data_IF_818881083545
#
_entry.id   IF_818881083545
#
_cell.length_a   1.000
_cell.length_b   1.000
_cell.length_c   1.000
_cell.angle_alpha   90.00
_cell.angle_beta   90.00
_cell.angle_gamma   90.00
#
_symmetry.space_group_name_H-M   'P 1'
#
loop_
_entity.id
_entity.type
_entity.pdbx_description
1 polymer ?
#
# COMPACT_ATOMS: atom_id res chain seq x y z
N UNK A 1 -7.45 -30.19 4.09
CA UNK A 1 -6.87 -28.51 3.81
C UNK A 1 -6.34 -28.62 2.66
N UNK A 2 -6.89 -28.72 1.02
CA UNK A 2 -5.77 -28.12 0.24
C UNK A 2 -5.45 -27.09 -0.05
N UNK A 3 -4.49 -26.69 0.09
CA UNK A 3 -3.97 -25.36 -0.38
C UNK A 3 -3.95 -25.14 -1.51
N UNK A 4 -4.66 -24.47 -1.81
CA UNK A 4 -4.93 -23.96 -3.61
C UNK A 4 -3.17 -23.36 -3.83
N UNK A 5 -2.82 -24.27 -5.14
CA UNK A 5 -1.39 -23.63 -5.95
C UNK A 5 -1.77 -22.57 -5.47
N UNK A 6 -1.03 -21.49 -5.18
CA UNK A 6 -0.74 -20.02 -5.65
C UNK A 6 -0.27 -19.57 -4.23
N UNK A 7 0.14 -18.15 -4.25
CA UNK A 7 0.75 -16.64 -3.51
C UNK A 7 -0.47 -16.81 -2.71
N UNK A 8 -0.42 -15.95 -1.32
CA UNK A 8 -1.46 -15.50 -0.55
C UNK A 8 -2.38 -14.42 -1.81
N UNK A 9 -1.01 -13.74 -2.86
CA UNK A 9 -1.95 -12.57 -3.15
C UNK A 9 -2.56 -12.57 -4.48
N UNK A 10 -2.35 -13.58 -4.44
CA UNK A 10 -3.00 -14.50 -5.99
C UNK A 10 -3.83 -14.95 -5.54
N UNK A 11 -4.87 -15.42 -4.24
CA UNK A 11 -6.10 -15.48 -3.24
C UNK A 11 -6.39 -14.98 -3.01
N UNK A 12 -5.88 -13.66 -2.75
CA UNK A 12 -6.58 -12.49 -2.44
C UNK A 12 -7.26 -11.55 -3.67
N UNK A 13 -6.59 -11.70 -4.65
CA UNK A 13 -6.91 -11.09 -6.17
C UNK A 13 -7.77 -11.48 -6.82
N UNK A 14 -7.91 -13.09 -6.84
CA UNK A 14 -8.79 -13.51 -7.16
C UNK A 14 -10.31 -14.10 -6.61
N UNK A 15 -10.20 -13.32 -5.35
CA UNK A 15 -11.76 -13.00 -4.73
C UNK A 15 -11.87 -14.41 -3.51
N UNK A 16 -10.67 -15.10 -3.56
CA UNK A 16 -10.73 -16.19 -2.34
C UNK A 16 -11.33 -15.56 -1.22
N UNK A 17 -11.14 -14.18 -0.66
CA UNK A 17 -11.52 -13.39 0.37
C UNK A 17 -13.13 -13.33 0.40
N UNK A 18 -13.81 -13.47 1.86
CA UNK A 18 -15.05 -13.34 1.91
C UNK A 18 -15.97 -11.33 1.28
N UNK A 19 -16.52 -11.05 1.36
CA UNK A 19 -17.50 -10.48 0.44
C UNK A 19 -17.03 -8.79 1.56
N UNK A 20 -16.87 -9.05 3.09
CA UNK A 20 -16.51 -8.22 4.17
C UNK A 20 -14.87 -7.78 4.18
N UNK A 21 -14.71 -8.83 4.63
CA UNK A 21 -12.91 -8.27 4.24
C UNK A 21 -12.29 -7.37 3.07
N UNK A 22 -12.51 -6.79 2.36
CA UNK A 22 -12.49 -5.80 1.01
C UNK A 22 -12.96 -4.71 1.86
N UNK A 23 -14.30 -4.48 2.77
CA UNK A 23 -14.82 -3.15 3.30
C UNK A 23 -13.89 -2.98 4.28
N UNK A 24 -13.63 -4.08 5.09
CA UNK A 24 -13.21 -4.05 6.49
C UNK A 24 -11.71 -3.39 6.00
N UNK A 25 -11.03 -4.04 5.71
CA UNK A 25 -9.74 -3.66 4.83
C UNK A 25 -9.41 -2.18 4.67
N UNK A 26 -10.68 -1.35 3.72
CA UNK A 26 -10.91 -0.32 2.87
C UNK A 26 -10.75 0.96 4.31
N UNK A 27 -11.82 0.52 5.43
CA UNK A 27 -12.16 1.19 6.34
C UNK A 27 -10.98 1.09 7.71
N UNK A 28 -10.38 0.32 7.66
CA UNK A 28 -8.79 0.05 7.82
C UNK A 28 -7.88 1.25 8.12
N UNK A 29 -7.74 1.20 6.54
CA UNK A 29 -6.97 1.70 6.04
C UNK A 29 -6.61 3.56 5.90
N UNK A 30 -8.54 3.72 5.90
CA UNK A 30 -9.10 5.28 6.02
C UNK A 30 -8.78 5.92 7.05
N UNK A 31 -8.72 4.91 8.05
CA UNK A 31 -8.75 5.22 9.55
C UNK A 31 -6.90 5.71 10.13
N UNK A 32 -6.53 4.56 9.13
CA UNK A 32 -5.03 4.40 10.00
C UNK A 32 -4.54 6.37 9.08
N UNK A 33 -4.91 6.22 8.00
CA UNK A 33 -4.58 7.39 7.00
C UNK A 33 -4.89 8.82 7.95
N UNK A 34 -5.85 9.10 8.17
CA UNK A 34 -6.64 9.92 9.25
C UNK A 34 -5.83 10.33 10.19
N UNK A 35 -5.26 9.23 10.91
CA UNK A 35 -5.06 9.39 11.89
C UNK A 35 -3.53 9.77 11.82
N UNK A 36 -3.16 9.56 10.93
CA UNK A 36 -1.78 10.46 10.42
C UNK A 36 -1.69 11.63 9.63
N UNK A 37 -2.77 11.92 9.48
CA UNK A 37 -3.37 13.19 8.89
C UNK A 37 -2.59 13.04 7.04
N UNK A 38 -2.52 12.11 6.54
CA UNK A 38 -2.35 11.76 5.19
C UNK A 38 -2.92 11.82 4.13
N UNK A 39 -2.76 12.58 2.87
CA UNK A 39 -3.40 12.37 2.01
C UNK A 39 -4.53 11.30 1.16
N UNK A 40 -3.46 10.42 0.90
CA UNK A 40 -3.33 9.18 0.49
C UNK A 40 -3.28 7.84 0.78
N UNK A 41 -3.96 6.60 0.89
CA UNK A 41 -2.90 5.20 1.19
C UNK A 41 -3.75 4.18 0.11
N UNK A 42 -2.99 3.24 0.10
CA UNK A 42 -3.09 2.26 -0.73
C UNK A 42 -3.14 0.60 -0.32
N UNK A 43 -3.47 0.25 -0.96
CA UNK A 43 -3.09 -1.32 -0.78
C UNK A 43 -2.90 -2.15 -2.51
N UNK A 44 -1.27 -2.67 -2.24
CA UNK A 44 -0.86 -3.03 -3.57
C UNK A 44 -0.34 -4.61 -3.32
N UNK A 45 -1.00 -5.13 -4.06
CA UNK A 45 -0.91 -6.80 -4.04
C UNK A 45 0.11 -6.89 -5.17
N UNK A 46 1.01 -7.85 -5.32
CA UNK A 46 1.86 -8.49 -6.08
C UNK A 46 1.15 -9.30 -7.46
N UNK A 47 1.86 -8.64 -8.38
CA UNK A 47 1.50 -9.76 -9.85
C UNK A 47 2.52 -9.96 -10.35
N UNK A 48 3.10 -11.06 -10.66
CA UNK A 48 3.82 -11.07 -11.55
C UNK A 48 5.18 -10.66 -11.46
N UNK A 49 5.51 -9.52 -12.18
CA UNK A 49 6.69 -8.58 -12.13
C UNK A 49 6.16 -6.82 -11.82
N UNK A 50 5.18 -6.70 -11.20
CA UNK A 50 4.93 -5.29 -10.60
C UNK A 50 3.65 -5.70 -9.26
N UNK A 51 3.29 -4.40 -9.16
CA UNK A 51 2.55 -4.40 -8.03
C UNK A 51 1.46 -3.42 -8.28
N UNK A 52 0.00 -4.25 -8.15
CA UNK A 52 -1.59 -3.81 -8.37
C UNK A 52 -2.10 -3.01 -7.26
N UNK A 53 -2.10 -1.86 -7.04
CA UNK A 53 -3.41 -0.96 -6.30
C UNK A 53 -4.51 -1.57 -6.65
N UNK A 54 -4.88 -2.14 -5.12
CA UNK A 54 -6.45 -2.88 -4.99
C UNK A 54 -7.45 -2.83 -4.27
N UNK A 55 -6.78 -1.60 -3.16
CA UNK A 55 -7.73 -0.70 -2.42
C UNK A 55 -7.15 0.95 -2.29
N UNK A 56 -7.83 1.95 -1.42
CA UNK A 56 -7.03 3.02 -1.78
C UNK A 56 -8.42 3.84 -0.96
N UNK A 57 -7.42 4.89 -0.18
CA UNK A 57 -8.27 5.95 0.39
C UNK A 57 -7.65 7.55 -0.20
N UNK A 58 -8.62 8.70 -0.38
CA UNK A 58 -7.47 9.85 -0.64
C UNK A 58 -8.21 10.19 -1.93
N UNK A 59 -8.31 11.71 -2.23
CA UNK A 59 -9.00 12.05 -3.60
C UNK A 59 -8.45 11.71 -4.85
N UNK A 60 -7.04 11.24 -4.79
CA UNK A 60 -6.82 10.41 -6.04
C UNK A 60 -7.32 9.26 -6.58
N UNK A 61 -7.87 8.03 -5.46
CA UNK A 61 -7.65 6.35 -4.98
C UNK A 61 -7.98 6.10 -6.14
N UNK A 62 -9.34 6.84 -6.71
CA UNK A 62 -10.09 6.44 -7.98
C UNK A 62 -9.77 6.53 -9.30
N UNK A 63 -8.52 7.44 -8.89
CA UNK A 63 -7.67 7.69 -10.33
C UNK A 63 -6.18 6.53 -10.67
N UNK A 64 -5.85 5.65 -9.67
CA UNK A 64 -4.74 4.80 -9.50
C UNK A 64 -5.34 3.32 -9.59
N UNK A 65 -6.43 3.05 -8.30
CA UNK A 65 -6.45 1.58 -7.91
C UNK A 65 -7.15 0.81 -9.09
N UNK A 66 -6.56 -0.22 -8.90
CA UNK A 66 -6.96 -1.29 -10.50
C UNK A 66 -7.07 -0.58 -11.88
N UNK A 67 -6.39 0.35 -11.89
CA UNK A 67 -5.81 0.66 -13.24
C UNK A 67 -4.16 0.98 -13.13
N UNK A 68 -3.26 1.43 -12.37
CA UNK A 68 -2.55 1.82 -12.24
C UNK A 68 -1.26 0.00 -12.18
N UNK A 69 0.03 0.01 -12.66
CA UNK A 69 0.66 -0.63 -12.06
C UNK A 69 2.50 -0.38 -11.57
N UNK A 70 2.89 -0.59 -10.50
CA UNK A 70 3.91 -0.45 -10.43
C UNK A 70 5.18 -1.49 -10.60
N UNK A 71 5.79 -1.04 -11.37
CA UNK A 71 7.02 -2.11 -11.88
C UNK A 71 8.14 -2.76 -10.64
N UNK A 72 8.04 -4.20 -10.23
CA UNK A 72 8.96 -4.34 -9.69
C UNK A 72 10.48 -3.76 -9.55
N UNK A 73 10.99 -3.31 -10.85
CA UNK A 73 12.23 -3.15 -10.84
C UNK A 73 13.00 -1.64 -10.76
N UNK A 74 11.66 -1.00 -9.91
CA UNK A 74 12.22 0.51 -9.02
C UNK A 74 11.04 0.92 -8.47
N UNK A 75 11.51 1.63 -7.38
CA UNK A 75 10.57 2.22 -7.11
C UNK A 75 10.55 2.12 -5.50
N UNK A 76 10.33 2.85 -4.38
CA UNK A 76 10.48 2.75 -3.27
C UNK A 76 9.74 1.40 -2.36
N UNK A 77 8.66 1.49 -3.33
CA UNK A 77 7.62 0.46 -2.82
C UNK A 77 7.97 -0.90 -3.03
N UNK A 78 8.78 -0.84 -4.38
CA UNK A 78 9.41 -2.27 -4.96
C UNK A 78 10.42 -2.43 -4.06
N UNK A 79 11.49 -1.69 -3.27
CA UNK A 79 12.59 -2.09 -2.37
C UNK A 79 11.56 -2.74 -0.92
N UNK A 80 10.63 -1.79 -0.54
CA UNK A 80 10.06 -2.45 0.68
C UNK A 80 9.29 -3.93 0.10
N UNK A 81 8.80 -4.45 -1.26
CA UNK A 81 8.22 -5.56 -1.44
C UNK A 81 9.74 -6.37 -1.32
N UNK A 82 10.66 -6.20 -2.21
CA UNK A 82 11.68 -7.25 -2.37
C UNK A 82 12.76 -7.15 -0.83
N UNK A 83 12.68 -6.36 0.04
CA UNK A 83 13.50 -6.57 1.31
C UNK A 83 13.02 -6.48 2.39
N UNK A 84 11.48 -6.94 2.58
CA UNK A 84 10.63 -6.94 3.90
C UNK A 84 10.94 -5.83 4.63
N UNK A 85 11.62 -4.87 4.50
CA UNK A 85 12.02 -3.91 5.59
C UNK A 85 11.04 -2.44 5.28
N UNK A 86 9.90 -1.92 6.30
CA UNK A 86 9.20 -0.81 6.18
C UNK A 86 10.14 -0.16 6.12
N UNK A 87 9.81 1.39 5.53
CA UNK A 87 10.37 2.74 5.39
C UNK A 87 9.61 3.74 5.81
N UNK A 88 9.92 5.07 6.35
CA UNK A 88 9.22 6.22 6.42
C UNK A 88 10.41 7.47 5.44
N UNK A 89 10.19 7.60 4.23
CA UNK A 89 10.88 8.42 3.44
C UNK A 89 10.23 9.93 3.37
N UNK A 90 10.78 11.01 4.18
CA UNK A 90 10.39 12.04 3.47
C UNK A 90 11.33 12.64 2.69
N UNK A 91 11.04 13.90 1.99
CA UNK A 91 12.04 14.75 0.44
C UNK A 91 11.91 13.50 -0.79
N UNK A 92 10.52 13.08 -1.06
CA UNK A 92 10.90 12.11 -1.76
C UNK A 92 10.88 12.59 -3.07
N UNK A 93 10.63 13.39 -3.69
CA UNK A 93 11.05 14.71 -4.41
C UNK A 93 12.35 14.27 -5.00
N UNK A 94 13.22 14.24 -4.23
CA UNK A 94 14.76 14.17 -4.27
C UNK A 94 14.94 13.02 -4.01
N UNK A 95 14.67 12.01 -3.76
CA UNK A 95 14.78 10.54 -3.65
C UNK A 95 15.22 9.93 -4.84
N UNK A 96 16.32 9.31 -5.11
CA UNK A 96 16.45 8.71 -6.53
C UNK A 96 16.23 7.35 -6.50
N UNK A 97 15.55 7.12 -5.80
CA UNK A 97 15.03 5.43 -5.73
C UNK A 97 13.28 5.67 -6.07
N UNK A 98 12.82 7.12 -5.65
CA UNK A 98 11.31 6.60 -5.94
C UNK A 98 11.14 7.11 -7.75
N UNK A 99 9.90 6.37 -7.61
CA UNK A 99 9.32 6.04 -9.03
C UNK A 99 8.13 7.35 -9.15
N UNK A 100 8.76 7.98 -10.47
CA UNK A 100 7.47 9.50 -10.25
C UNK A 100 6.53 9.23 -11.40
N UNK A 101 6.23 7.67 -11.63
CA UNK A 101 5.67 7.53 -12.61
C UNK A 101 3.88 7.70 -11.86
N UNK A 102 3.40 7.35 -11.09
CA UNK A 102 2.07 7.73 -10.49
C UNK A 102 2.26 9.15 -10.25
N UNK A 103 3.08 9.85 -9.67
CA UNK A 103 3.01 11.29 -9.50
C UNK A 103 2.62 11.96 -10.74
N UNK A 104 3.60 11.96 -11.96
CA UNK A 104 3.05 12.23 -13.42
C UNK A 104 1.75 12.19 -14.12
N UNK A 105 1.34 10.83 -13.75
CA UNK A 105 -0.25 10.48 -14.36
C UNK A 105 -1.19 11.50 -12.97
N UNK A 106 -0.92 11.23 -12.28
CA UNK A 106 -1.61 12.44 -11.25
C UNK A 106 -1.49 13.59 -11.05
N UNK A 107 -0.90 14.23 -11.80
CA UNK A 107 -0.27 15.66 -11.86
C UNK A 107 0.04 16.16 -10.10
N UNK A 108 0.76 15.03 -9.39
CA UNK A 108 1.02 15.86 -8.13
C UNK A 108 2.71 15.64 -7.79
N UNK A 109 2.54 15.75 -6.72
CA UNK A 109 4.24 15.42 -6.04
C UNK A 109 3.76 14.83 -4.48
N UNK A 110 4.57 13.99 -4.91
CA UNK A 110 4.89 13.23 -3.06
C UNK A 110 5.93 13.70 -2.63
N UNK A 111 5.75 14.58 -1.69
CA UNK A 111 6.62 14.48 -0.81
C UNK A 111 7.20 13.90 0.91
N UNK A 112 6.04 13.16 0.88
CA UNK A 112 6.30 11.87 2.16
C UNK A 112 5.90 10.75 2.08
N UNK A 113 6.51 9.70 2.31
CA UNK A 113 5.73 7.88 1.84
C UNK A 113 6.75 7.29 3.64
N UNK A 114 5.26 6.46 4.06
CA UNK A 114 5.36 5.22 4.75
C UNK A 114 4.98 4.49 3.68
N UNK A 115 6.01 3.27 3.77
CA UNK A 115 6.10 1.82 3.15
C UNK A 115 5.79 0.61 3.71
N UNK A 116 4.87 -0.39 4.09
CA UNK A 116 5.31 -1.50 5.26
C UNK A 116 4.73 -2.54 4.08
N UNK A 117 5.31 -3.59 4.31
CA UNK A 117 4.75 -4.77 3.56
C UNK A 117 3.92 -5.52 4.60
N UNK A 118 3.04 -5.88 3.73
CA UNK A 118 1.63 -7.01 3.84
C UNK A 118 2.26 -8.36 4.19
N UNK A 119 2.50 -8.84 5.46
CA UNK A 119 2.45 -10.31 5.28
C UNK A 119 1.32 -11.11 5.85
N UNK A 120 0.86 -12.30 4.87
CA UNK A 120 -0.02 -12.87 4.90
C UNK A 120 0.29 -14.64 5.07
N UNK A 121 0.26 -15.32 5.92
CA UNK A 121 1.05 -17.24 5.86
C UNK A 121 2.16 -16.58 5.70
N UNK A 122 2.64 -16.08 6.28
CA UNK A 122 3.98 -16.09 6.48
C UNK A 122 4.88 -15.37 5.20
N UNK A 123 4.38 -14.74 3.98
CA UNK A 123 4.76 -14.65 2.63
C UNK A 123 4.40 -12.45 2.80
N UNK A 124 5.47 -12.43 1.93
CA UNK A 124 4.96 -10.72 1.72
C UNK A 124 3.83 -11.23 0.78
N UNK A 125 2.87 -10.76 0.52
CA UNK A 125 1.31 -10.01 -0.29
C UNK A 125 2.08 -8.98 -1.28
N UNK A 126 1.89 -8.29 -0.26
CA UNK A 126 2.35 -6.81 -1.19
C UNK A 126 2.62 -5.51 0.07
N UNK A 127 2.34 -4.80 -0.66
CA UNK A 127 2.80 -3.25 0.12
C UNK A 127 1.40 -2.24 0.68
N UNK A 128 1.74 -1.88 1.61
CA UNK A 128 0.83 -0.94 2.30
C UNK A 128 1.14 0.04 2.15
N UNK A 129 0.85 1.54 1.60
CA UNK A 129 1.56 2.68 1.45
C UNK A 129 0.84 4.17 2.17
N UNK A 130 1.56 5.16 2.52
CA UNK A 130 0.66 6.44 3.00
C UNK A 130 1.20 6.94 2.81
N UNK A 131 1.01 8.37 1.70
CA UNK A 131 1.41 9.37 1.52
C UNK A 131 0.91 10.75 1.52
N UNK A 132 2.51 11.55 1.77
CA UNK A 132 1.52 13.22 1.84
C UNK A 132 1.89 13.45 0.54
N UNK A 133 0.88 13.86 -0.35
CA UNK A 133 1.19 14.76 -1.63
C UNK A 133 0.80 16.46 -1.89
N UNK A 134 0.86 16.91 -2.57
CA UNK A 134 0.43 18.44 -3.22
C UNK A 134 0.82 18.61 -4.87
N UNK A 135 -0.28 19.14 -5.27
CA UNK A 135 -0.09 19.67 -6.24
C UNK A 135 1.41 19.99 -6.95
N UNK A 136 1.58 19.49 -8.39
CA UNK A 136 2.89 19.43 -8.78
C UNK A 136 3.32 21.20 -8.62
N UNK A 137 2.34 22.11 -8.55
CA UNK A 137 2.98 23.13 -9.28
C UNK A 137 2.70 24.21 -7.74
N UNK A 138 2.80 23.62 -6.57
CA UNK A 138 2.21 24.45 -5.22
C UNK A 138 3.93 24.18 -4.51
N UNK A 139 3.49 25.68 -4.26
CA UNK A 139 4.52 26.64 -3.14
C UNK A 139 4.30 26.23 -1.94
N UNK A 140 3.30 25.56 -1.28
CA UNK A 140 3.38 25.23 0.07
C UNK A 140 4.74 23.87 0.71
N UNK A 141 4.93 24.38 1.84
CA UNK A 141 6.04 23.32 2.53
C UNK A 141 5.94 21.92 2.47
N UNK A 142 6.67 20.96 1.87
CA UNK A 142 6.17 19.39 2.20
C UNK A 142 5.92 18.99 3.51
N UNK A 143 4.85 18.42 3.60
CA UNK A 143 4.79 17.72 4.97
C UNK A 143 5.65 16.34 5.45
N UNK A 144 5.78 16.05 6.56
CA UNK A 144 6.40 15.23 6.64
C UNK A 144 6.20 14.21 7.65
N UNK A 145 6.49 12.72 7.43
CA UNK A 145 6.05 11.67 8.27
C UNK A 145 6.99 11.33 10.01
N UNK A 146 6.61 10.94 10.42
CA UNK A 146 7.41 10.48 11.90
C UNK A 146 7.65 8.84 11.96
N UNK A 147 8.12 8.89 13.42
CA UNK A 147 8.17 7.09 13.85
C UNK A 147 7.11 6.80 14.21
N UNK A 148 6.48 7.67 14.61
CA UNK A 148 5.05 7.17 15.02
C UNK A 148 3.75 7.09 14.18
N UNK A 149 3.92 7.53 13.10
CA UNK A 149 3.36 7.01 11.77
C UNK A 149 3.52 5.78 11.03
N UNK A 150 4.93 5.20 11.31
CA UNK A 150 5.74 4.43 10.97
C UNK A 150 4.79 3.24 11.65
N UNK A 151 4.91 2.98 13.19
CA UNK A 151 3.74 2.28 13.93
C UNK A 151 2.80 2.13 13.60
N UNK A 152 1.55 3.24 13.42
CA UNK A 152 0.78 3.27 12.97
C UNK A 152 0.39 2.49 11.98
N UNK A 153 1.30 2.63 10.63
CA UNK A 153 0.72 1.61 9.52
C UNK A 153 1.34 0.31 9.94
N UNK A 154 2.80 0.05 10.46
CA UNK A 154 2.73 -1.45 10.50
C UNK A 154 1.91 -1.95 11.38
N UNK A 155 1.19 -1.22 12.69
CA UNK A 155 -0.43 -2.09 13.21
C UNK A 155 -0.92 -2.61 12.20
N UNK A 156 -1.39 -1.69 11.13
CA UNK A 156 -2.37 -1.65 10.16
C UNK A 156 -2.28 -3.28 9.24
N UNK A 157 -0.95 -3.10 8.98
CA UNK A 157 -0.77 -3.98 8.02
C UNK A 157 -0.56 -5.44 8.86
N UNK A 158 -0.26 -5.33 9.79
CA UNK A 158 -0.35 -6.70 11.07
C UNK A 158 -1.81 -6.99 11.39
N UNK A 159 -2.75 -5.97 11.51
CA UNK A 159 -4.23 -6.80 11.31
C UNK A 159 -4.69 -7.04 10.27
N UNK A 160 -4.15 -6.10 8.87
CA UNK A 160 -4.82 -6.71 7.61
C UNK A 160 -4.38 -7.60 7.27
N UNK A 161 -3.32 -8.15 7.52
CA UNK A 161 -2.81 -9.86 7.15
C UNK A 161 -3.53 -10.88 8.17
N UNK A 162 -3.46 -10.35 9.58
CA UNK A 162 -4.28 -11.16 10.00
C UNK A 162 -6.14 -11.45 9.80
N UNK A 163 -6.63 -10.45 9.15
CA UNK A 163 -7.77 -10.61 8.31
C UNK A 163 -8.15 -11.14 6.88
N UNK A 164 -6.77 -11.07 6.67
CA UNK A 164 -6.77 -11.69 4.85
C UNK A 164 -6.79 -13.39 5.76
N UNK A 165 -5.58 -13.53 6.49
CA UNK A 165 -5.40 -14.70 6.86
C UNK A 165 -6.82 -15.47 7.20
N UNK A 166 -7.86 -15.31 8.16
CA UNK A 166 -9.00 -15.48 8.83
C UNK A 166 -9.56 -15.15 7.72
N UNK A 167 -9.93 -14.66 6.77
CA UNK A 167 -10.96 -15.18 5.33
C UNK A 167 -10.35 -16.08 4.28
N UNK A 168 -8.72 -16.19 4.39
CA UNK A 168 -8.77 -17.20 3.62
C UNK A 168 -8.90 -18.62 3.96
N UNK A 169 -9.14 -18.74 5.61
CA UNK A 169 -8.83 -20.53 6.21
C UNK A 169 -10.50 -20.56 6.41
N UNK A 170 -11.00 -19.82 6.36
CA UNK A 170 -12.26 -20.03 6.65
C UNK A 170 -12.88 -21.54 5.99
N UNK A 171 -13.11 -22.26 6.67
CA UNK A 171 -13.80 -23.86 6.02
C UNK A 171 -15.14 -23.18 5.48
N UNK A 172 -15.68 -23.42 4.49
CA UNK A 172 -17.40 -23.24 4.13
C UNK A 172 -18.07 -24.64 4.42
#
# INVERSE_FOLDING_TARGET
MELHPGRPADWIADGSVDEVTPTLAQELLARSADRVSAQNTALWLSSGDHLDPILGSGPHADEFVGDFRQPLDRGIISMVYASGQPVCENAIASNPQHSPLLDQRLGIQTDAMVAVPLVVMGEIAGIITCVHTRPADSSEPPKEFHAADLDEFEFAAACLGRLFEASLLRED
#
